data_IF_376183843352
#
_entry.id   IF_376183843352
#
_cell.length_a   1.000
_cell.length_b   1.000
_cell.length_c   1.000
_cell.angle_alpha   90.00
_cell.angle_beta   90.00
_cell.angle_gamma   90.00
#
_symmetry.space_group_name_H-M   'P 1'
#
loop_
_entity.id
_entity.type
_entity.pdbx_description
1 polymer ?
#
# COMPACT_ATOMS: atom_id res chain seq x y z
N UNK A 1 13.41 -4.16 41.28
CA UNK A 1 13.86 -4.50 40.07
C UNK A 1 12.98 -3.67 39.10
N UNK A 2 12.96 -2.92 38.86
CA UNK A 2 12.39 -1.43 38.26
C UNK A 2 12.82 -0.69 37.34
N UNK A 3 12.27 -0.01 36.36
CA UNK A 3 13.15 0.37 34.97
C UNK A 3 13.27 1.89 35.98
N UNK A 4 14.35 2.23 35.67
CA UNK A 4 15.26 3.79 36.05
C UNK A 4 15.36 4.41 34.40
N UNK A 5 14.78 5.60 34.72
CA UNK A 5 15.28 6.32 33.90
C UNK A 5 16.21 7.84 34.05
N UNK A 6 17.57 7.24 33.58
CA UNK A 6 18.44 8.23 34.01
C UNK A 6 18.03 9.61 33.65
N UNK A 7 17.59 10.10 34.68
CA UNK A 7 18.20 11.40 34.90
C UNK A 7 19.21 12.45 35.32
N UNK A 8 19.85 13.05 34.73
CA UNK A 8 21.09 13.68 34.83
C UNK A 8 20.72 15.41 34.66
N UNK A 9 20.23 16.20 35.80
CA UNK A 9 20.20 17.61 36.07
C UNK A 9 21.74 18.18 35.43
N UNK A 10 21.55 19.27 35.59
CA UNK A 10 21.80 20.58 36.05
C UNK A 10 21.07 22.09 35.98
N UNK A 11 20.70 22.99 36.60
CA UNK A 11 20.08 24.31 36.50
C UNK A 11 21.26 25.31 36.83
N UNK A 12 21.13 26.33 36.33
CA UNK A 12 20.54 27.56 36.14
C UNK A 12 21.55 28.94 35.45
N UNK A 13 20.00 29.85 35.22
CA UNK A 13 20.20 31.26 35.61
C UNK A 13 19.10 31.99 34.63
N UNK A 14 17.91 32.61 35.19
CA UNK A 14 16.87 33.46 34.87
C UNK A 14 17.52 34.50 33.29
N UNK A 15 16.01 34.45 33.09
CA UNK A 15 15.47 35.48 32.03
C UNK A 15 14.22 35.39 31.58
N UNK A 16 12.97 35.85 32.17
CA UNK A 16 11.60 36.07 31.78
C UNK A 16 11.19 35.18 30.58
N UNK A 17 9.48 35.25 30.60
CA UNK A 17 8.84 33.85 30.24
C UNK A 17 8.89 34.62 28.51
N UNK A 18 9.64 33.72 27.73
CA UNK A 18 8.83 34.04 26.10
C UNK A 18 7.60 32.46 26.00
N UNK A 19 6.42 33.21 25.26
CA UNK A 19 5.31 32.14 25.19
C UNK A 19 5.77 30.87 25.20
N UNK A 20 4.96 29.79 26.00
CA UNK A 20 4.90 28.43 25.69
C UNK A 20 4.87 27.97 24.33
N UNK A 21 6.06 27.58 23.35
CA UNK A 21 5.53 26.73 22.62
C UNK A 21 5.16 25.24 23.40
N UNK A 22 3.88 24.86 22.64
CA UNK A 22 3.26 23.54 23.31
C UNK A 22 4.05 22.68 22.63
N UNK A 23 4.85 22.36 23.90
CA UNK A 23 5.45 21.13 22.83
C UNK A 23 4.38 19.70 22.84
N UNK A 24 4.23 19.13 21.74
CA UNK A 24 2.90 18.73 21.46
C UNK A 24 2.67 17.02 22.53
N UNK A 25 1.57 17.30 23.04
CA UNK A 25 1.37 16.59 24.22
C UNK A 25 1.03 15.07 23.42
N UNK A 26 1.65 13.85 24.22
CA UNK A 26 1.81 12.73 23.57
C UNK A 26 0.78 12.34 23.02
N UNK A 27 0.40 11.89 21.85
CA UNK A 27 -0.81 11.82 21.10
C UNK A 27 -0.73 10.00 21.59
N UNK A 28 -2.12 10.33 22.60
CA UNK A 28 -2.52 9.02 23.17
C UNK A 28 -2.81 8.29 21.77
N UNK A 29 -2.32 6.83 22.28
CA UNK A 29 -2.22 5.78 20.64
C UNK A 29 -4.21 5.73 20.73
N UNK A 30 -4.89 5.64 19.57
CA UNK A 30 -5.70 5.60 19.00
C UNK A 30 -6.08 4.25 19.33
N UNK A 31 -7.50 4.01 19.96
CA UNK A 31 -8.30 3.26 20.15
C UNK A 31 -8.36 1.78 19.51
N UNK A 32 -7.63 2.21 17.83
CA UNK A 32 -7.70 1.70 16.88
C UNK A 32 -6.80 0.50 17.12
N UNK A 33 -5.51 1.00 17.22
CA UNK A 33 -4.27 0.03 17.56
C UNK A 33 -4.48 -1.13 18.42
N UNK A 34 -4.91 -0.93 19.45
CA UNK A 34 -5.28 -1.91 20.39
C UNK A 34 -6.44 -3.08 19.65
N UNK A 35 -7.70 -2.56 19.35
CA UNK A 35 -8.16 -3.21 19.10
C UNK A 35 -8.31 -4.23 17.58
N UNK A 36 -7.51 -3.71 16.65
CA UNK A 36 -6.80 -4.08 15.76
C UNK A 36 -5.85 -5.53 16.37
N UNK A 37 -4.96 -5.15 17.10
CA UNK A 37 -3.90 -6.24 18.08
C UNK A 37 -4.79 -7.17 18.48
N UNK A 38 -5.98 -6.82 19.53
CA UNK A 38 -7.06 -7.64 19.67
C UNK A 38 -7.27 -8.71 18.53
N UNK A 39 -7.51 -7.97 17.39
CA UNK A 39 -8.47 -9.14 16.44
C UNK A 39 -8.05 -10.10 16.19
N UNK A 40 -6.13 -9.43 15.54
CA UNK A 40 -5.10 -10.23 15.22
C UNK A 40 -4.64 -11.21 15.69
N UNK A 41 -4.78 -11.31 17.47
CA UNK A 41 -4.44 -12.57 18.60
C UNK A 41 -5.71 -12.94 18.51
N UNK A 42 -7.15 -12.67 18.34
CA UNK A 42 -7.84 -13.85 18.44
C UNK A 42 -7.53 -14.58 16.78
N UNK A 43 -7.73 -14.02 15.88
CA UNK A 43 -7.21 -14.75 14.69
C UNK A 43 -6.09 -15.94 14.36
N UNK A 44 -5.05 -15.47 15.52
CA UNK A 44 -3.50 -16.18 15.68
C UNK A 44 -3.24 -16.20 16.64
N UNK A 45 -3.68 -17.13 17.37
CA UNK A 45 -3.23 -17.54 18.85
C UNK A 45 -1.97 -17.70 19.44
N UNK A 46 -1.19 -18.25 18.44
CA UNK A 46 0.17 -18.23 18.47
C UNK A 46 0.80 -16.79 19.58
N UNK A 47 0.24 -15.90 18.94
CA UNK A 47 0.84 -15.06 18.98
C UNK A 47 0.98 -13.80 20.20
N UNK A 48 -0.15 -14.50 21.17
CA UNK A 48 -1.03 -14.21 22.36
C UNK A 48 0.10 -13.83 23.37
N UNK A 49 1.09 -13.66 23.79
CA UNK A 49 2.13 -13.55 24.76
C UNK A 49 3.13 -12.64 24.18
N UNK A 50 2.93 -12.33 22.87
CA UNK A 50 4.03 -11.20 22.23
C UNK A 50 2.84 -10.00 22.58
N UNK A 51 4.20 -8.38 23.20
CA UNK A 51 3.64 -7.23 23.51
C UNK A 51 3.00 -6.90 21.73
N UNK A 52 2.04 -5.52 22.59
CA UNK A 52 1.45 -4.74 21.05
C UNK A 52 2.99 -4.58 20.12
N UNK A 53 2.92 -4.15 18.86
CA UNK A 53 3.87 -3.58 18.22
C UNK A 53 3.65 -2.33 18.63
N UNK A 54 4.87 -1.26 18.27
CA UNK A 54 5.10 -0.01 17.81
C UNK A 54 3.93 0.05 16.60
N UNK A 55 3.32 1.38 16.63
CA UNK A 55 2.28 2.07 15.98
C UNK A 55 3.08 3.71 15.60
N UNK A 56 2.59 3.41 13.79
CA UNK A 56 3.42 4.66 13.13
C UNK A 56 2.84 4.75 11.84
N UNK A 57 2.65 6.02 11.22
CA UNK A 57 2.31 5.99 9.51
C UNK A 57 3.38 6.65 8.95
N UNK A 58 3.03 6.19 7.40
CA UNK A 58 4.46 6.82 6.54
C UNK A 58 4.32 8.35 6.26
N UNK A 59 5.82 8.90 6.10
CA UNK A 59 5.74 10.24 5.80
C UNK A 59 5.26 11.13 6.11
N UNK A 60 5.18 12.43 6.12
CA UNK A 60 5.16 13.18 7.01
C UNK A 60 3.49 14.21 7.04
N UNK A 61 3.08 13.53 5.73
CA UNK A 61 1.50 14.70 5.96
C UNK A 61 0.73 13.81 5.37
N UNK A 62 -0.34 13.96 5.37
CA UNK A 62 -1.50 13.24 5.60
C UNK A 62 -1.71 13.01 4.17
N UNK A 63 -1.26 13.71 3.58
CA UNK A 63 -1.79 13.08 1.64
C UNK A 63 -1.41 11.51 1.31
N UNK A 64 0.00 11.56 1.84
CA UNK A 64 1.08 10.43 1.72
C UNK A 64 0.84 9.49 2.97
N UNK A 65 1.05 10.11 3.99
CA UNK A 65 0.56 8.80 4.99
C UNK A 65 -1.08 7.90 4.36
N UNK A 66 -2.07 8.35 4.34
CA UNK A 66 -3.46 7.63 3.85
C UNK A 66 -3.16 6.60 2.65
N UNK A 67 -2.48 7.52 1.39
CA UNK A 67 -2.09 6.97 0.49
C UNK A 67 -1.42 5.39 0.39
N UNK A 68 -0.20 5.78 1.54
CA UNK A 68 1.04 4.87 1.64
C UNK A 68 -0.08 3.67 2.62
N UNK A 69 -0.28 3.69 3.74
CA UNK A 69 -1.24 2.88 4.56
C UNK A 69 -2.41 2.33 3.72
N UNK A 70 -3.08 2.69 3.01
CA UNK A 70 -3.90 2.03 1.75
C UNK A 70 -3.04 1.15 0.99
N UNK A 71 -1.79 1.39 0.42
CA UNK A 71 -1.10 0.53 -0.57
C UNK A 71 -0.37 -0.45 0.14
N UNK A 72 -0.64 -0.52 1.91
CA UNK A 72 -0.14 -1.40 2.05
C UNK A 72 -1.34 -2.21 2.42
N UNK A 73 -2.45 -2.43 3.21
CA UNK A 73 -3.51 -3.15 3.16
C UNK A 73 -3.57 -3.95 1.76
N UNK A 74 -3.35 -3.18 0.81
CA UNK A 74 -3.08 -3.80 -0.84
C UNK A 74 -2.57 -4.78 -0.84
N UNK A 75 -1.32 -4.48 -0.57
CA UNK A 75 -0.42 -5.39 -0.72
C UNK A 75 0.78 -4.53 -2.04
N UNK A 76 0.31 -3.95 -2.51
CA UNK A 76 1.29 -2.83 -3.31
C UNK A 76 2.35 -2.63 -2.73
N UNK A 77 2.49 -1.86 -1.47
CA UNK A 77 3.65 -1.65 -0.86
C UNK A 77 4.34 -2.46 0.22
N UNK A 78 5.24 -3.08 -0.15
CA UNK A 78 5.89 -3.97 0.58
C UNK A 78 7.78 -3.61 1.48
N UNK A 79 7.59 -2.50 0.97
CA UNK A 79 9.12 -2.19 1.49
C UNK A 79 9.13 -0.08 1.68
N UNK A 80 10.08 -0.27 2.85
CA UNK A 80 10.43 1.36 3.55
C UNK A 80 11.38 1.24 3.86
N UNK A 81 11.71 2.59 3.75
CA UNK A 81 13.25 3.09 3.71
C UNK A 81 13.26 4.05 4.35
N UNK A 82 14.34 3.86 5.38
CA UNK A 82 15.02 4.97 6.42
C UNK A 82 16.27 5.72 6.43
N UNK A 83 16.57 7.00 6.68
CA UNK A 83 18.60 6.96 6.93
C UNK A 83 18.78 6.31 8.06
N UNK A 84 20.07 5.42 8.00
CA UNK A 84 21.09 5.11 8.18
C UNK A 84 21.10 6.24 9.64
N UNK A 85 22.15 6.95 9.41
CA UNK A 85 22.14 8.09 9.79
C UNK A 85 21.80 8.54 11.00
N UNK A 86 19.86 8.12 11.27
CA UNK A 86 18.72 8.69 12.43
C UNK A 86 19.44 7.40 13.17
N UNK A 87 19.77 6.30 12.83
CA UNK A 87 19.67 5.21 14.02
C UNK A 87 20.81 5.81 14.76
N UNK A 88 22.04 5.88 13.83
CA UNK A 88 22.88 6.38 14.55
C UNK A 88 23.60 7.95 15.52
N UNK A 89 22.70 8.52 15.12
CA UNK A 89 21.75 9.52 16.01
C UNK A 89 20.98 9.61 17.47
N UNK A 90 19.93 8.27 17.16
CA UNK A 90 19.39 7.99 17.82
C UNK A 90 20.38 7.03 18.96
N UNK A 91 21.29 6.25 18.82
CA UNK A 91 21.85 5.28 19.12
C UNK A 91 20.69 4.13 19.42
N UNK A 92 20.54 3.62 18.30
CA UNK A 92 19.31 2.67 18.02
C UNK A 92 19.92 1.31 17.25
N UNK A 93 19.36 0.50 17.88
CA UNK A 93 19.66 -0.55 16.69
C UNK A 93 18.93 -0.49 15.39
N UNK A 94 19.59 -0.80 14.51
CA UNK A 94 18.71 -1.33 12.99
C UNK A 94 17.40 -2.65 12.90
N UNK A 95 16.46 -2.17 12.57
CA UNK A 95 15.45 -3.35 12.16
C UNK A 95 15.53 -4.40 12.11
N UNK A 96 15.31 -5.56 12.74
CA UNK A 96 16.00 -7.15 12.60
C UNK A 96 14.39 -7.36 11.81
N UNK A 97 14.82 -8.86 11.33
CA UNK A 97 13.55 -9.83 10.61
C UNK A 97 12.65 -10.40 11.55
N UNK A 98 11.42 -9.91 11.72
CA UNK A 98 10.48 -10.47 12.64
C UNK A 98 9.94 -9.52 13.09
N UNK A 99 10.27 -8.30 13.24
CA UNK A 99 9.83 -7.15 13.71
C UNK A 99 8.31 -7.27 13.56
N UNK A 100 7.50 -7.05 13.78
CA UNK A 100 5.59 -6.41 13.58
C UNK A 100 5.73 -4.95 14.04
N UNK A 101 4.91 -4.44 12.77
CA UNK A 101 4.34 -2.73 12.99
C UNK A 101 2.84 -2.91 12.71
N UNK A 102 1.84 -2.15 13.81
CA UNK A 102 1.19 -1.74 13.13
C UNK A 102 1.10 -0.31 12.10
N UNK A 103 1.14 0.12 11.23
CA UNK A 103 1.14 0.57 10.21
C UNK A 103 -0.71 1.42 10.36
N UNK A 104 -0.35 3.22 10.54
CA UNK A 104 -1.80 4.40 10.88
C UNK A 104 -1.68 4.80 9.46
N UNK A 105 -2.84 5.45 9.34
CA UNK A 105 -3.28 6.46 8.53
C UNK A 105 -2.90 7.73 9.45
N UNK A 106 -3.07 9.17 8.91
CA UNK A 106 -2.47 10.54 9.63
C UNK A 106 -2.64 10.55 10.40
N UNK A 107 -3.98 10.39 10.87
CA UNK A 107 -5.09 10.71 12.09
C UNK A 107 -4.57 9.66 13.27
N UNK A 108 -4.01 8.81 13.21
CA UNK A 108 -3.18 7.61 13.71
C UNK A 108 -4.05 6.04 13.96
N UNK A 109 -5.37 6.12 13.24
CA UNK A 109 -6.11 5.19 12.92
C UNK A 109 -5.54 3.95 12.49
N UNK A 110 -5.86 2.69 12.90
CA UNK A 110 -5.18 1.41 12.58
C UNK A 110 -5.41 0.99 11.13
N UNK A 111 -4.52 0.97 10.34
CA UNK A 111 -5.01 0.35 8.50
C UNK A 111 -4.50 -0.97 8.78
N UNK A 112 -2.87 -1.31 9.15
CA UNK A 112 -2.53 -2.93 8.99
C UNK A 112 -1.59 -3.01 9.94
N UNK A 113 -1.31 -4.85 10.17
CA UNK A 113 0.13 -5.28 11.28
C UNK A 113 0.79 -5.72 9.80
N UNK A 114 2.22 -5.15 9.94
CA UNK A 114 2.97 -5.77 9.20
C UNK A 114 4.05 -6.37 9.58
N UNK A 115 5.12 -7.14 8.98
CA UNK A 115 6.36 -8.14 9.89
C UNK A 115 7.48 -7.63 8.79
N UNK A 116 8.52 -7.49 9.18
CA UNK A 116 10.15 -7.04 8.52
C UNK A 116 10.62 -8.76 8.26
N UNK A 117 10.20 -8.76 6.87
CA UNK A 117 11.07 -10.14 6.56
C UNK A 117 12.69 -9.95 5.89
N UNK A 118 12.88 -9.01 5.17
CA UNK A 118 14.51 -8.71 4.95
C UNK A 118 14.82 -7.20 5.14
N UNK A 119 16.12 -6.93 6.02
CA UNK A 119 16.47 -5.78 6.24
C UNK A 119 18.16 -5.71 5.33
N UNK A 120 18.16 -4.71 4.47
CA UNK A 120 19.84 -4.22 3.94
C UNK A 120 19.85 -3.00 4.40
N UNK A 121 20.97 -3.02 4.07
CA UNK A 121 21.76 -1.45 3.81
C UNK A 121 22.57 -1.19 3.07
N UNK A 122 22.09 -0.15 2.04
CA UNK A 122 22.52 0.45 0.87
C UNK A 122 22.96 1.61 0.82
N UNK A 123 23.88 2.52 -0.26
CA UNK A 123 23.75 3.54 -1.07
C UNK A 123 22.66 3.77 -1.30
N UNK A 124 22.03 4.86 -0.86
CA UNK A 124 21.07 5.65 -1.75
C UNK A 124 20.69 5.75 -3.36
N UNK A 125 21.92 5.87 -3.73
CA UNK A 125 21.82 6.19 -5.11
C UNK A 125 22.39 3.90 -6.24
N UNK A 126 22.11 3.61 -5.05
CA UNK A 126 22.40 2.44 -5.65
C UNK A 126 21.02 1.09 -5.32
N UNK A 127 19.92 1.95 -4.85
CA UNK A 127 18.74 1.31 -4.98
C UNK A 127 18.07 1.01 -6.54
N UNK A 128 17.42 -0.20 -6.48
CA UNK A 128 16.95 -0.93 -7.74
C UNK A 128 15.81 -0.48 -8.16
N UNK A 129 15.17 -0.81 -9.21
CA UNK A 129 13.97 -0.55 -9.57
C UNK A 129 13.44 -0.79 -8.82
N UNK A 130 13.26 -2.32 -9.24
CA UNK A 130 12.76 -3.37 -8.28
C UNK A 130 12.33 -2.88 -7.13
N UNK A 131 13.46 -2.84 -5.97
CA UNK A 131 12.73 -2.32 -4.70
C UNK A 131 12.58 -0.97 -4.41
N UNK A 132 12.73 -0.16 -5.24
CA UNK A 132 11.93 1.04 -5.32
C UNK A 132 10.35 1.05 -5.90
N UNK A 133 9.93 0.08 -6.89
CA UNK A 133 8.87 -0.86 -7.25
C UNK A 133 7.79 -0.98 -6.02
N UNK A 134 8.22 -1.98 -5.02
CA UNK A 134 7.39 -2.24 -4.42
C UNK A 134 7.52 -0.73 -2.79
N UNK A 135 8.37 -0.15 -2.58
CA UNK A 135 8.73 0.51 -1.69
C UNK A 135 7.53 1.84 -2.11
N UNK A 136 7.28 2.25 -3.49
CA UNK A 136 6.66 3.24 -3.85
C UNK A 136 5.02 2.52 -4.24
N UNK A 137 4.82 1.45 -4.05
CA UNK A 137 3.78 1.08 -4.32
C UNK A 137 3.34 0.98 -5.81
N UNK A 138 3.91 1.04 -6.80
CA UNK A 138 3.80 1.51 -8.28
C UNK A 138 5.03 0.92 -9.45
N UNK A 139 5.18 0.14 -10.60
CA UNK A 139 6.11 -0.38 -11.64
C UNK A 139 5.95 0.78 -12.37
N UNK A 140 5.60 2.14 -12.42
CA UNK A 140 5.55 3.24 -13.57
C UNK A 140 6.58 3.83 -13.05
N UNK A 141 7.47 4.44 -13.72
CA UNK A 141 8.82 4.73 -13.29
C UNK A 141 9.41 5.04 -12.14
N UNK A 142 8.90 3.73 -11.58
CA UNK A 142 9.54 3.54 -9.69
C UNK A 142 10.71 3.98 -9.51
N UNK A 143 11.26 4.08 -10.15
CA UNK A 143 12.82 4.45 -9.63
C UNK A 143 13.21 5.73 -9.53
N UNK A 144 12.75 6.61 -10.91
CA UNK A 144 12.94 8.12 -10.63
C UNK A 144 11.72 8.59 -10.10
N UNK A 145 10.32 8.27 -9.44
CA UNK A 145 9.79 8.23 -8.60
C UNK A 145 10.12 8.21 -6.97
N UNK A 146 10.63 7.65 -6.49
CA UNK A 146 11.20 6.74 -5.08
C UNK A 146 12.94 8.19 -5.11
N UNK A 147 13.11 8.05 -6.12
CA UNK A 147 14.23 9.18 -5.98
C UNK A 147 13.90 10.71 -5.87
N UNK A 148 12.79 10.64 -6.40
CA UNK A 148 12.27 12.27 -6.24
C UNK A 148 11.58 12.31 -4.79
N UNK A 149 11.01 11.50 -4.45
CA UNK A 149 10.44 11.71 -3.27
C UNK A 149 11.10 11.41 -1.65
N UNK A 150 12.24 10.44 -1.97
CA UNK A 150 13.08 10.15 -1.09
C UNK A 150 14.14 11.52 -0.48
N UNK A 151 14.82 12.03 -1.76
CA UNK A 151 15.56 12.95 -1.86
C UNK A 151 14.87 13.92 -1.13
N UNK A 152 13.64 14.52 -1.57
CA UNK A 152 12.68 15.18 -0.72
C UNK A 152 12.74 15.52 0.43
N UNK A 153 12.68 14.61 0.84
CA UNK A 153 12.03 13.85 2.34
C UNK A 153 13.33 14.08 3.15
N UNK A 154 14.73 12.83 2.95
CA UNK A 154 15.91 13.01 3.29
C UNK A 154 16.51 14.60 3.49
N UNK A 155 16.50 15.29 2.45
CA UNK A 155 17.15 16.72 2.60
C UNK A 155 16.22 17.70 3.29
N UNK A 156 15.04 17.71 3.26
CA UNK A 156 14.24 18.34 4.61
C UNK A 156 14.61 18.08 5.80
N UNK A 157 15.00 16.64 6.37
CA UNK A 157 14.99 16.31 7.48
C UNK A 157 16.45 16.75 7.95
N UNK A 158 17.45 16.43 6.94
CA UNK A 158 18.92 16.42 7.37
C UNK A 158 18.94 18.36 7.32
N UNK A 159 18.61 18.79 7.21
CA UNK A 159 18.58 20.11 7.28
C UNK A 159 18.25 20.76 8.61
N UNK A 160 17.28 20.15 9.29
CA UNK A 160 17.23 20.47 10.69
C UNK A 160 18.41 19.93 11.65
N UNK A 161 19.04 19.08 10.65
CA UNK A 161 20.48 18.81 11.68
C UNK A 161 21.61 19.31 11.31
N UNK A 162 21.26 20.17 10.46
CA UNK A 162 22.84 20.61 9.71
C UNK A 162 23.72 19.78 8.70
N UNK A 163 23.09 18.60 8.30
CA UNK A 163 23.53 17.94 7.68
C UNK A 163 23.11 18.38 5.94
N UNK A 164 23.91 17.48 5.12
CA UNK A 164 23.64 17.70 3.62
C UNK A 164 23.49 16.15 3.36
N UNK A 165 22.19 16.22 2.12
CA UNK A 165 22.03 15.09 1.62
C UNK A 165 23.14 14.40 0.24
N UNK A 166 23.43 13.39 0.08
CA UNK A 166 24.49 12.91 -0.57
C UNK A 166 24.07 11.82 -1.35
N UNK A 167 24.73 11.62 -2.57
CA UNK A 167 23.93 10.42 -3.54
C UNK A 167 24.35 8.90 -2.97
N UNK A 168 25.37 8.67 -2.00
CA UNK A 168 26.28 7.79 -0.94
C UNK A 168 25.69 7.68 -0.08
N UNK A 169 25.12 8.70 0.74
CA UNK A 169 24.90 8.24 1.61
C UNK A 169 23.86 6.83 2.00
N UNK A 170 23.97 6.02 3.33
CA UNK A 170 23.26 4.77 3.25
C UNK A 170 21.91 4.94 4.38
N UNK A 171 21.20 4.17 3.14
CA UNK A 171 19.90 3.84 3.68
C UNK A 171 19.66 2.64 4.10
N UNK A 172 18.90 2.42 5.18
CA UNK A 172 18.06 1.02 5.46
C UNK A 172 17.00 0.92 5.07
N UNK A 173 16.62 -0.33 4.12
CA UNK A 173 15.65 -1.13 3.15
C UNK A 173 15.49 -2.06 4.23
N UNK A 174 13.92 -1.96 4.56
CA UNK A 174 13.44 -2.83 4.79
C UNK A 174 11.83 -3.44 4.11
N UNK A 175 11.81 -4.98 3.67
CA UNK A 175 10.80 -5.04 3.22
C UNK A 175 10.15 -6.39 3.96
N UNK A 176 8.55 -5.92 3.95
CA UNK A 176 7.89 -6.23 4.98
C UNK A 176 6.83 -6.87 4.02
N UNK A 177 5.55 -7.82 4.88
CA UNK A 177 4.42 -8.15 4.59
C UNK A 177 3.58 -7.98 5.40
N UNK A 178 2.55 -7.68 5.11
CA UNK A 178 1.48 -7.58 5.57
C UNK A 178 0.51 -8.55 5.97
N UNK A 179 0.57 -8.87 7.55
CA UNK A 179 -0.03 -9.37 8.45
C UNK A 179 -1.86 -9.81 8.66
N UNK A 180 -2.01 -8.46 9.05
CA UNK A 180 -3.19 -8.17 9.50
C UNK A 180 -3.85 -6.70 8.67
N UNK A 181 -4.98 -6.42 8.26
CA UNK A 181 -6.13 -7.21 7.92
C UNK A 181 -5.80 -8.23 7.27
N UNK A 182 -6.14 -9.89 7.43
CA UNK A 182 -6.16 -11.04 7.23
C UNK A 182 -6.85 -10.56 5.55
N UNK A 183 -6.08 -11.19 4.33
CA UNK A 183 -6.33 -10.91 3.20
C UNK A 183 -8.28 -12.25 3.30
N UNK A 184 -9.24 -11.15 3.29
CA UNK A 184 -10.45 -11.60 2.86
C UNK A 184 -10.73 -10.83 1.41
N UNK A 185 -10.54 -12.15 0.55
CA UNK A 185 -10.95 -11.89 -1.18
C UNK A 185 -12.38 -11.12 -0.93
N UNK A 186 -12.92 -10.36 -1.28
CA UNK A 186 -13.99 -9.62 -1.75
C UNK A 186 -14.55 -10.69 -2.92
N UNK A 187 -15.76 -11.36 -1.93
CA UNK A 187 -16.60 -12.55 -2.87
C UNK A 187 -17.84 -12.39 -3.74
N UNK A 188 -17.32 -12.25 -5.12
CA UNK A 188 -18.25 -11.56 -6.08
C UNK A 188 -19.39 -13.16 -6.42
N UNK A 189 -20.59 -12.89 -5.76
CA UNK A 189 -21.05 -14.42 -5.62
C UNK A 189 -22.21 -14.23 -7.48
N UNK A 190 -22.09 -15.44 -7.68
CA UNK A 190 -22.66 -15.91 -8.91
C UNK A 190 -23.82 -16.92 -8.88
N UNK A 191 -24.92 -16.93 -8.66
CA UNK A 191 -25.83 -18.05 -9.14
C UNK A 191 -26.67 -18.07 -10.56
N UNK A 192 -26.54 -17.67 -11.55
CA UNK A 192 -27.20 -17.10 -12.77
C UNK A 192 -25.80 -16.67 -13.97
N UNK A 193 -26.40 -16.38 -15.17
CA UNK A 193 -25.24 -16.26 -16.18
C UNK A 193 -24.85 -15.03 -15.88
N UNK A 194 -23.42 -13.92 -16.14
CA UNK A 194 -23.28 -13.11 -15.32
C UNK A 194 -22.28 -13.08 -15.82
N UNK A 195 -21.40 -11.70 -16.22
CA UNK A 195 -20.51 -10.82 -16.42
C UNK A 195 -20.01 -10.18 -15.66
N UNK A 196 -18.42 -11.02 -15.29
CA UNK A 196 -17.84 -9.79 -13.63
C UNK A 196 -16.10 -8.82 -15.26
N UNK A 197 -16.34 -7.59 -15.27
CA UNK A 197 -15.57 -6.66 -15.59
C UNK A 197 -14.64 -6.43 -14.24
N UNK A 198 -13.30 -5.83 -15.17
CA UNK A 198 -12.53 -5.88 -13.92
C UNK A 198 -11.59 -4.67 -14.65
N UNK A 199 -12.06 -3.28 -14.23
CA UNK A 199 -11.29 -2.28 -14.82
C UNK A 199 -9.78 -2.05 -13.84
N UNK A 200 -8.99 -1.13 -15.12
CA UNK A 200 -7.91 -0.39 -14.12
C UNK A 200 -8.16 0.29 -13.36
N UNK A 201 -7.76 0.23 -12.14
CA UNK A 201 -7.54 0.90 -10.94
C UNK A 201 -6.62 2.28 -11.60
N UNK A 202 -6.61 3.88 -11.00
CA UNK A 202 -6.11 5.55 -11.12
C UNK A 202 -4.82 4.77 -11.61
N UNK A 203 -3.77 4.35 -10.72
CA UNK A 203 -2.39 4.12 -10.86
C UNK A 203 -2.12 3.45 -12.14
N UNK A 204 -3.19 2.10 -12.39
CA UNK A 204 -2.81 1.80 -13.98
C UNK A 204 -3.31 2.13 -14.84
N UNK A 205 -4.74 3.33 -14.53
CA UNK A 205 -4.72 3.99 -16.26
C UNK A 205 -3.45 5.23 -16.13
N UNK A 206 -3.23 5.83 -15.17
CA UNK A 206 -1.66 6.71 -15.16
C UNK A 206 -0.56 5.88 -16.13
N UNK A 207 -0.18 4.67 -15.17
CA UNK A 207 0.63 3.88 -16.23
C UNK A 207 0.21 3.50 -17.85
N UNK A 208 -0.68 3.34 -18.23
CA UNK A 208 -1.07 2.90 -19.74
C UNK A 208 -0.89 4.74 -20.20
N UNK A 209 -1.24 5.21 -20.38
CA UNK A 209 -0.93 6.88 -20.34
C UNK A 209 0.46 7.08 -20.65
N UNK A 210 0.97 6.91 -19.71
CA UNK A 210 2.33 7.01 -19.59
C UNK A 210 3.79 6.63 -20.67
N UNK A 211 3.02 5.43 -20.87
CA UNK A 211 3.64 3.89 -21.69
C UNK A 211 2.78 4.08 -23.12
N UNK A 212 1.97 5.06 -23.24
CA UNK A 212 1.10 5.00 -24.83
C UNK A 212 1.31 6.17 -25.14
N UNK A 213 1.52 6.86 -24.45
CA UNK A 213 1.31 8.58 -25.04
C UNK A 213 0.34 8.92 -24.77
N UNK A 214 -0.22 9.86 -25.01
CA UNK A 214 -1.32 11.04 -24.97
C UNK A 214 -2.58 10.88 -25.70
N UNK A 215 -1.77 10.87 -27.02
CA UNK A 215 -2.99 10.73 -28.24
C UNK A 215 -3.43 9.05 -28.44
N UNK A 216 -2.08 8.33 -28.22
CA UNK A 216 -2.42 6.97 -28.34
C UNK A 216 -3.13 6.17 -27.68
N UNK A 217 -3.42 7.06 -26.37
CA UNK A 217 -4.16 6.15 -25.10
C UNK A 217 -5.76 7.03 -25.02
N UNK A 218 -5.79 8.04 -25.65
CA UNK A 218 -6.79 8.82 -25.69
C UNK A 218 -7.77 7.94 -26.81
N UNK A 219 -7.25 7.86 -28.01
CA UNK A 219 -8.06 7.10 -28.88
C UNK A 219 -8.26 5.48 -28.38
N UNK A 220 -7.48 5.33 -27.64
CA UNK A 220 -7.37 3.74 -27.57
C UNK A 220 -8.71 3.29 -26.03
N UNK A 221 -8.97 4.69 -25.55
CA UNK A 221 -10.04 4.79 -24.68
C UNK A 221 -11.20 5.32 -25.17
N UNK A 222 -11.06 5.86 -26.30
CA UNK A 222 -12.87 6.18 -27.71
C UNK A 222 -12.86 4.85 -27.62
N UNK A 223 -12.13 4.06 -28.30
CA UNK A 223 -12.25 2.54 -29.11
C UNK A 223 -13.43 1.71 -28.06
N UNK A 224 -12.92 1.56 -26.73
CA UNK A 224 -12.68 0.63 -25.66
C UNK A 224 -14.18 1.28 -25.06
N UNK A 225 -14.88 2.94 -25.62
CA UNK A 225 -15.76 3.32 -24.99
C UNK A 225 -16.80 2.53 -25.69
N UNK A 226 -16.82 2.80 -26.80
CA UNK A 226 -17.67 2.67 -27.94
C UNK A 226 -17.54 0.81 -28.02
N UNK A 227 -16.99 -0.12 -27.43
CA UNK A 227 -17.11 -1.35 -27.78
C UNK A 227 -17.73 -1.96 -26.72
N UNK A 228 -17.51 -1.39 -25.40
CA UNK A 228 -18.00 -1.36 -23.99
C UNK A 228 -19.23 -1.25 -24.11
N UNK A 229 -19.53 -0.34 -24.46
CA UNK A 229 -21.41 0.24 -24.58
C UNK A 229 -22.04 -1.09 -25.29
N UNK A 230 -21.29 -1.51 -26.78
CA UNK A 230 -21.82 -2.61 -27.58
C UNK A 230 -22.09 -3.97 -26.83
N UNK A 231 -21.15 -4.36 -26.02
CA UNK A 231 -21.28 -5.24 -25.33
C UNK A 231 -22.24 -4.91 -24.52
N UNK A 232 -22.34 -4.05 -23.16
CA UNK A 232 -23.02 -3.29 -22.35
C UNK A 232 -24.91 -3.95 -22.85
N UNK A 233 -25.16 -2.95 -24.05
CA UNK A 233 -26.28 -3.16 -24.74
C UNK A 233 -26.90 -4.61 -25.28
N UNK A 234 -25.76 -5.84 -25.62
CA UNK A 234 -25.79 -7.08 -25.69
C UNK A 234 -26.29 -7.84 -24.47
N UNK A 235 -25.67 -7.43 -23.51
CA UNK A 235 -25.70 -8.11 -22.08
C UNK A 235 -26.94 -7.76 -21.64
N UNK A 236 -27.78 -6.62 -21.65
CA UNK A 236 -29.05 -6.38 -21.37
C UNK A 236 -29.90 -7.19 -21.99
N UNK A 237 -29.56 -6.71 -23.26
CA UNK A 237 -30.63 -7.95 -24.54
C UNK A 237 -30.95 -9.09 -24.12
N UNK A 238 -29.99 -9.89 -23.29
CA UNK A 238 -29.52 -11.49 -23.33
C UNK A 238 -30.16 -11.83 -21.94
N UNK A 239 -30.07 -10.49 -20.96
CA UNK A 239 -30.57 -10.56 -19.53
C UNK A 239 -29.40 -10.88 -18.66
N UNK A 240 -28.40 -10.48 -19.17
CA UNK A 240 -27.00 -10.80 -18.54
C UNK A 240 -26.47 -10.01 -17.64
N UNK A 241 -26.42 -10.14 -16.43
CA UNK A 241 -25.73 -9.41 -15.19
C UNK A 241 -24.89 -9.24 -16.05
N UNK A 242 -24.21 -7.52 -15.36
CA UNK A 242 -22.93 -7.40 -15.22
C UNK A 242 -22.54 -6.40 -13.93
N UNK A 243 -21.17 -6.59 -13.22
CA UNK A 243 -20.60 -6.57 -12.64
C UNK A 243 -19.00 -5.45 -12.41
N UNK A 244 -19.45 -4.80 -12.32
CA UNK A 244 -18.05 -4.08 -12.54
C UNK A 244 -16.89 -3.74 -11.11
N UNK A 245 -15.61 -4.17 -11.16
CA UNK A 245 -14.81 -4.23 -10.09
C UNK A 245 -13.52 -3.32 -10.31
N UNK A 246 -12.92 -2.67 -9.43
CA UNK A 246 -11.60 -2.32 -9.37
C UNK A 246 -10.39 -3.21 -8.42
N UNK A 247 -11.09 -3.98 -8.01
CA UNK A 247 -10.62 -4.58 -6.58
C UNK A 247 -9.48 -5.73 -7.57
N UNK A 248 -7.94 -5.38 -6.92
CA UNK A 248 -6.37 -6.30 -7.09
C UNK A 248 -6.97 -7.49 -6.94
N UNK A 249 -7.39 -8.02 -5.73
CA UNK A 249 -7.41 -9.26 -5.25
C UNK A 249 -9.38 -9.34 -4.79
N UNK A 250 -9.74 -11.00 -5.54
CA UNK A 250 -11.04 -10.98 -4.85
C UNK A 250 -11.27 -12.56 -5.52
N UNK A 251 -12.65 -12.73 -5.25
CA UNK A 251 -12.89 -14.45 -5.66
C UNK A 251 -14.68 -14.54 -6.41
N UNK A 252 -14.86 -15.09 -7.49
CA UNK A 252 -15.80 -15.35 -8.16
C UNK A 252 -16.03 -16.66 -7.32
N UNK A 253 -17.24 -16.52 -6.81
CA UNK A 253 -17.76 -18.07 -6.17
C UNK A 253 -18.92 -18.02 -7.02
N UNK A 254 -19.54 -19.07 -7.44
CA UNK A 254 -20.76 -20.01 -7.80
C UNK A 254 -20.92 -20.98 -7.36
N UNK A 255 -22.12 -22.02 -7.96
CA UNK A 255 -22.24 -22.99 -7.15
C UNK A 255 -21.44 -24.14 -7.39
N UNK A 256 -20.40 -24.28 -8.51
CA UNK A 256 -19.70 -25.22 -8.86
C UNK A 256 -18.55 -24.88 -8.81
N UNK A 257 -17.54 -23.43 -8.73
CA UNK A 257 -16.26 -23.44 -8.55
C UNK A 257 -16.32 -22.24 -7.72
N UNK A 258 -15.01 -21.96 -7.63
CA UNK A 258 -14.30 -20.77 -6.81
C UNK A 258 -13.32 -20.40 -8.01
N UNK A 259 -13.06 -19.12 -8.22
CA UNK A 259 -12.01 -18.69 -8.77
C UNK A 259 -11.73 -17.36 -8.06
N UNK A 260 -9.93 -17.48 -7.55
CA UNK A 260 -9.61 -16.26 -7.19
C UNK A 260 -8.97 -15.52 -8.13
N UNK A 261 -8.82 -14.19 -7.87
CA UNK A 261 -8.43 -13.25 -9.26
C UNK A 261 -7.88 -12.17 -9.11
N UNK A 262 -6.22 -12.33 -9.31
CA UNK A 262 -5.18 -11.17 -9.35
C UNK A 262 -4.99 -10.60 -10.55
N UNK A 263 -5.59 -9.12 -10.43
CA UNK A 263 -5.84 -8.19 -11.24
C UNK A 263 -4.47 -7.39 -11.62
N UNK A 264 -3.21 -7.47 -10.64
CA UNK A 264 -2.01 -6.89 -10.54
C UNK A 264 -1.06 -7.86 -11.69
N UNK A 265 -1.79 -7.39 -12.89
CA UNK A 265 -0.98 -8.25 -14.24
C UNK A 265 0.03 -7.04 -15.21
N UNK A 266 0.98 -7.57 -15.71
CA UNK A 266 2.55 -6.70 -16.45
C UNK A 266 1.57 -6.04 -17.62
N UNK A 267 0.57 -6.55 -17.98
CA UNK A 267 -0.41 -6.20 -19.18
C UNK A 267 -0.98 -5.28 -18.85
N UNK A 268 -1.67 -4.87 -17.51
CA UNK A 268 -3.02 -4.18 -16.82
C UNK A 268 -3.94 -4.36 -17.87
N UNK A 269 -5.32 -3.01 -17.86
CA UNK A 269 -6.21 -3.41 -18.52
C UNK A 269 -7.55 -4.24 -17.95
N UNK A 270 -8.75 -4.18 -19.02
CA UNK A 270 -10.26 -4.18 -18.63
C UNK A 270 -10.01 -5.88 -19.04
N UNK A 271 -10.55 -6.30 -17.82
CA UNK A 271 -10.53 -7.75 -18.01
C UNK A 271 -12.17 -8.39 -17.57
N UNK A 272 -11.98 -9.35 -18.33
CA UNK A 272 -14.12 -9.98 -18.08
C UNK A 272 -13.23 -11.71 -17.84
N UNK A 273 -15.02 -12.22 -17.52
CA UNK A 273 -14.95 -13.02 -16.57
C UNK A 273 -16.49 -13.80 -16.97
N UNK A 274 -16.71 -14.84 -17.70
CA UNK A 274 -18.18 -14.56 -17.95
C UNK A 274 -18.36 -16.50 -17.19
N UNK A 275 -19.35 -16.20 -16.35
CA UNK A 275 -20.12 -17.48 -15.81
C UNK A 275 -21.28 -18.01 -16.79
N UNK A 276 -21.15 -18.91 -17.63
CA UNK A 276 -21.97 -19.47 -18.48
C UNK A 276 -23.52 -20.07 -17.55
N UNK A 277 -23.02 -20.32 -16.26
CA UNK A 277 -24.31 -21.07 -15.51
C UNK A 277 -23.48 -22.53 -14.58
N UNK A 278 -22.17 -22.52 -15.11
CA UNK A 278 -21.58 -24.12 -14.86
C UNK A 278 -20.43 -23.58 -14.53
N UNK A 279 -19.76 -22.96 -14.95
CA UNK A 279 -18.23 -22.72 -15.72
C UNK A 279 -17.97 -21.22 -15.55
N UNK A 280 -16.74 -21.04 -15.06
CA UNK A 280 -16.27 -19.05 -15.14
C UNK A 280 -15.04 -19.42 -16.79
N UNK A 281 -15.34 -18.50 -17.23
CA UNK A 281 -14.28 -18.44 -18.40
C UNK A 281 -13.34 -16.84 -18.16
N UNK A 282 -12.23 -16.83 -18.70
CA UNK A 282 -11.23 -15.40 -19.13
C UNK A 282 -11.94 -15.20 -20.45
N UNK A 283 -12.57 -13.73 -20.56
CA UNK A 283 -13.23 -13.47 -22.18
C UNK A 283 -12.33 -12.19 -22.45
N UNK A 284 -11.77 -11.98 -23.27
CA UNK A 284 -11.97 -10.68 -23.89
C UNK A 284 -12.80 -9.84 -24.45
N UNK A 285 -13.29 -8.66 -24.65
CA UNK A 285 -14.50 -7.94 -25.09
C UNK A 285 -14.98 -8.68 -26.18
N UNK A 286 -14.13 -9.00 -27.18
CA UNK A 286 -14.66 -9.30 -28.64
C UNK A 286 -15.40 -10.71 -28.65
N UNK A 287 -15.09 -11.47 -28.10
CA UNK A 287 -15.50 -12.83 -28.00
C UNK A 287 -17.13 -12.68 -26.72
N UNK A 288 -17.45 -11.34 -26.03
CA UNK A 288 -18.30 -11.39 -25.47
C UNK A 288 -18.84 -10.75 -26.45
N UNK A 289 -18.98 -10.06 -27.23
CA UNK A 289 -19.95 -9.17 -28.09
C UNK A 289 -20.40 -10.66 -29.56
N UNK A 290 -19.83 -11.58 -29.29
CA UNK A 290 -20.26 -13.13 -30.08
C UNK A 290 -21.09 -13.66 -28.94
N UNK A 291 -21.65 -13.54 -27.43
CA UNK A 291 -22.71 -14.33 -26.89
C UNK A 291 -24.07 -14.44 -27.93
N UNK A 292 -24.61 -15.37 -28.13
CA UNK A 292 -26.02 -15.51 -28.95
C UNK A 292 -26.83 -16.65 -27.58
#
# INVERSE_FOLDING_TARGET
MKNLPFILLFILASCKPAPKTEVPTETEIDPSVYKMWEDFIQANPGFKNEEIPESWFFHNNQKDADRLAELVVEGKKTASTGLYAWYEEAGADLPTVGTKHIITNFDGTAQAIIVTVQVDTVPFNQISAAYAAIDMGTEVDALAQWKKAHRAFFQNTLEESGQKFTEDMLVVCEVFKTLWPQEVLYEIKLNERSVVGVSPDSLQLEAMESKWGEEDYFTAMDDLMWYSAQMMDLLDSLQIPYINTERRRFKIVTPTERLEVDNDTPEGGWRYFYFNGETIAGKDLFELLELK
#
